data_IF_698974026563
#
_entry.id   IF_698974026563
#
_cell.length_a   1.000
_cell.length_b   1.000
_cell.length_c   1.000
_cell.angle_alpha   90.00
_cell.angle_beta   90.00
_cell.angle_gamma   90.00
#
_symmetry.space_group_name_H-M   'P 1'
#
loop_
_entity.id
_entity.type
_entity.pdbx_description
1 polymer ?
#
# COMPACT_ATOMS: atom_id res chain seq x y z
N UNK A 1 12.63 11.07 -20.34
CA UNK A 1 12.71 10.47 -19.07
C UNK A 1 11.82 10.69 -18.73
N UNK A 2 11.34 10.09 -17.49
CA UNK A 2 10.24 10.10 -16.72
C UNK A 2 10.35 10.13 -15.43
N UNK A 3 10.00 10.89 -14.77
CA UNK A 3 9.83 12.05 -13.11
C UNK A 3 8.61 11.23 -12.64
N UNK A 4 9.17 10.54 -11.36
CA UNK A 4 8.36 10.04 -10.53
C UNK A 4 8.51 10.91 -9.27
N UNK A 5 7.42 10.97 -8.03
CA UNK A 5 7.17 11.59 -7.33
C UNK A 5 6.37 10.34 -6.32
N UNK A 6 6.85 10.20 -5.26
CA UNK A 6 6.35 9.74 -3.97
C UNK A 6 6.10 10.44 -2.58
N UNK A 7 5.20 10.91 -2.72
CA UNK A 7 4.02 12.04 -1.60
C UNK A 7 3.84 11.36 -0.77
N UNK A 8 4.62 11.22 0.33
CA UNK A 8 3.89 10.20 1.70
C UNK A 8 3.93 11.31 2.75
N UNK A 9 3.28 11.30 4.16
CA UNK A 9 2.97 12.18 5.02
C UNK A 9 4.62 12.72 5.99
N UNK A 10 5.36 12.50 5.66
CA UNK A 10 6.93 12.09 6.39
C UNK A 10 8.12 13.15 5.24
N UNK A 11 7.87 12.47 4.05
CA UNK A 11 9.26 12.66 3.24
C UNK A 11 8.16 12.74 1.13
N UNK A 12 8.94 13.47 0.77
CA UNK A 12 8.52 13.62 -1.10
C UNK A 12 9.93 12.48 -1.24
N UNK A 13 9.94 11.70 -1.77
CA UNK A 13 11.04 10.75 -2.79
C UNK A 13 10.82 11.40 -4.31
N UNK A 14 11.34 11.29 -4.80
CA UNK A 14 11.94 12.25 -6.53
C UNK A 14 12.66 11.10 -6.96
N UNK A 15 11.84 10.41 -8.62
CA UNK A 15 13.62 9.25 -9.00
C UNK A 15 12.88 10.14 -10.56
N UNK A 16 14.26 9.82 -11.28
CA UNK A 16 14.09 10.21 -12.97
C UNK A 16 14.24 8.88 -13.18
N UNK A 17 14.04 8.44 -13.78
CA UNK A 17 14.26 6.86 -15.34
C UNK A 17 14.13 7.21 -16.71
N UNK A 18 15.03 6.45 -16.73
CA UNK A 18 15.06 6.62 -18.73
C UNK A 18 14.37 5.82 -19.53
N UNK A 19 14.36 5.42 -20.34
CA UNK A 19 13.54 4.86 -21.48
C UNK A 19 13.82 3.07 -21.33
N UNK A 20 14.47 2.94 -20.74
CA UNK A 20 15.05 1.31 -20.26
C UNK A 20 13.90 1.12 -19.48
N UNK A 21 13.27 2.27 -18.60
CA UNK A 21 13.38 1.91 -16.97
C UNK A 21 14.25 2.13 -15.95
N UNK A 22 15.21 2.42 -16.11
CA UNK A 22 16.78 2.49 -15.09
C UNK A 22 16.58 3.77 -14.39
N UNK A 23 16.55 3.89 -13.35
CA UNK A 23 17.04 4.87 -11.97
C UNK A 23 18.02 5.57 -12.39
N UNK A 24 17.95 6.58 -12.79
CA UNK A 24 19.24 7.22 -12.76
C UNK A 24 19.31 8.55 -12.60
N UNK A 25 18.63 8.99 -11.42
CA UNK A 25 18.53 9.87 -10.28
C UNK A 25 17.71 9.46 -9.12
N UNK A 26 17.65 10.17 -7.96
CA UNK A 26 17.25 9.43 -6.86
C UNK A 26 17.48 10.54 -5.67
N UNK A 27 16.54 11.75 -5.12
CA UNK A 27 16.84 12.11 -4.16
C UNK A 27 15.68 12.29 -3.09
N UNK A 28 15.67 12.72 -2.00
CA UNK A 28 14.53 12.65 -0.67
C UNK A 28 14.50 14.24 -0.26
N UNK A 29 13.38 14.40 0.38
CA UNK A 29 13.54 16.22 1.07
C UNK A 29 12.18 15.49 2.58
N UNK A 30 12.29 16.02 3.65
CA UNK A 30 10.93 16.03 4.40
C UNK A 30 9.99 16.67 3.36
N UNK A 31 8.86 16.11 4.00
CA UNK A 31 7.56 16.74 3.09
C UNK A 31 7.12 18.10 3.59
N UNK A 32 6.35 19.03 3.20
CA UNK A 32 5.86 20.04 3.49
C UNK A 32 4.61 19.28 3.85
N UNK A 33 4.02 19.00 5.45
CA UNK A 33 2.81 19.07 5.67
C UNK A 33 1.47 19.71 6.00
N UNK A 34 2.33 20.85 6.17
CA UNK A 34 1.35 22.45 6.71
C UNK A 34 0.96 23.51 5.49
N UNK A 35 1.78 23.55 4.75
CA UNK A 35 1.68 24.44 3.27
C UNK A 35 1.91 23.58 2.24
N UNK A 36 0.43 24.02 1.07
CA UNK A 36 0.55 23.10 -0.20
C UNK A 36 1.32 24.01 -1.03
N UNK A 37 1.70 25.67 -0.82
CA UNK A 37 2.15 26.04 -1.59
C UNK A 37 3.68 25.66 -1.76
N UNK A 38 4.55 25.46 -0.22
CA UNK A 38 5.55 25.19 -0.15
C UNK A 38 5.56 23.56 -1.06
N UNK A 39 4.86 23.13 -0.74
CA UNK A 39 4.73 21.27 -1.25
C UNK A 39 5.15 21.50 -2.67
N UNK A 40 4.39 22.36 -3.92
CA UNK A 40 4.02 22.71 -4.84
C UNK A 40 5.53 23.52 -5.15
N UNK A 41 6.21 24.30 -4.60
CA UNK A 41 7.56 24.61 -4.40
C UNK A 41 8.67 24.04 -5.14
N UNK A 42 8.75 22.74 -4.14
CA UNK A 42 9.42 22.03 -3.63
C UNK A 42 9.03 21.02 -5.06
N UNK A 43 8.41 20.44 -5.40
CA UNK A 43 8.05 19.51 -6.67
C UNK A 43 8.49 19.70 -7.94
N UNK A 44 8.06 22.19 -8.16
CA UNK A 44 8.78 22.49 -9.21
C UNK A 44 10.42 22.29 -9.00
N UNK A 45 10.92 23.06 -7.88
CA UNK A 45 12.32 22.54 -7.55
C UNK A 45 13.02 21.82 -8.13
N UNK A 46 12.84 20.40 -8.12
CA UNK A 46 13.03 18.56 -8.16
C UNK A 46 12.83 18.76 -9.77
N UNK A 47 11.38 19.42 -10.93
CA UNK A 47 11.26 18.94 -11.68
C UNK A 47 12.62 20.06 -13.13
N UNK A 48 12.22 21.49 -12.10
CA UNK A 48 13.54 22.27 -12.49
C UNK A 48 15.17 21.84 -12.80
N UNK A 49 15.21 21.55 -11.86
CA UNK A 49 16.61 20.50 -11.45
C UNK A 49 16.77 19.18 -12.56
N UNK A 50 15.82 18.73 -12.71
CA UNK A 50 15.78 17.78 -13.42
C UNK A 50 15.56 17.82 -14.76
N UNK A 51 15.12 18.65 -15.38
CA UNK A 51 14.96 19.34 -16.90
C UNK A 51 16.79 19.70 -16.75
N UNK A 52 16.46 20.79 -16.08
CA UNK A 52 18.21 21.50 -16.71
C UNK A 52 19.14 20.22 -16.40
N UNK A 53 19.60 19.22 -15.28
CA UNK A 53 20.48 18.26 -15.15
C UNK A 53 20.74 17.22 -16.89
N UNK A 54 19.13 16.72 -17.32
CA UNK A 54 19.13 16.17 -18.12
C UNK A 54 18.55 16.35 -19.46
N UNK A 55 18.49 17.52 -19.93
CA UNK A 55 18.91 18.82 -20.89
C UNK A 55 17.17 18.39 -21.28
N UNK A 56 16.38 18.10 -20.55
CA UNK A 56 14.50 17.65 -21.11
C UNK A 56 13.91 17.88 -20.79
N UNK A 57 12.59 17.98 -21.29
CA UNK A 57 11.32 18.16 -20.24
C UNK A 57 10.43 16.52 -20.16
N UNK A 58 10.94 16.17 -19.05
CA UNK A 58 10.86 14.80 -18.69
C UNK A 58 9.17 14.79 -18.18
N UNK A 59 8.36 13.50 -17.99
CA UNK A 59 6.98 12.88 -18.15
C UNK A 59 6.67 12.80 -16.82
N UNK A 60 5.92 13.86 -15.61
CA UNK A 60 6.06 13.74 -14.89
C UNK A 60 4.30 13.12 -14.38
N UNK A 61 5.12 11.89 -12.98
CA UNK A 61 4.06 11.29 -12.28
C UNK A 61 4.15 11.23 -10.86
N UNK A 62 2.88 11.20 -9.94
CA UNK A 62 2.90 12.14 -8.37
C UNK A 62 2.04 10.72 -8.10
N UNK A 63 2.27 10.17 -7.13
CA UNK A 63 1.98 9.07 -6.13
C UNK A 63 1.57 9.97 -4.57
N UNK A 64 0.36 9.51 -4.11
CA UNK A 64 -0.04 10.11 -3.03
C UNK A 64 -0.78 9.32 -2.25
N UNK A 65 -1.05 9.84 -1.01
CA UNK A 65 -1.62 8.94 -0.06
C UNK A 65 -3.43 9.37 -0.01
N UNK A 66 -4.13 8.42 -0.04
CA UNK A 66 -5.38 8.79 -0.48
C UNK A 66 -6.19 8.81 -1.86
N UNK A 67 -7.79 9.11 -1.47
CA UNK A 67 -8.39 9.29 -3.04
C UNK A 67 -8.18 10.59 -3.48
N UNK A 68 -9.15 10.39 -5.05
CA UNK A 68 -9.40 11.35 -5.82
C UNK A 68 -10.94 11.73 -4.97
N UNK A 69 -11.60 12.68 -5.17
CA UNK A 69 -12.67 13.13 -5.32
C UNK A 69 -13.33 13.49 -6.78
N UNK A 70 -14.02 12.67 -7.18
CA UNK A 70 -14.48 12.41 -9.02
C UNK A 70 -15.29 13.70 -9.29
N UNK A 71 -16.01 14.28 -8.62
CA UNK A 71 -16.53 15.72 -9.01
C UNK A 71 -15.92 16.65 -8.87
N UNK A 72 -14.86 16.99 -8.24
CA UNK A 72 -14.04 18.26 -7.97
C UNK A 72 -12.80 17.63 -8.63
N UNK A 73 -12.44 16.63 -8.54
CA UNK A 73 -10.61 16.55 -8.73
C UNK A 73 -9.91 16.98 -7.92
N UNK A 74 -10.22 17.13 -6.14
CA UNK A 74 -8.94 17.30 -5.16
C UNK A 74 -9.07 16.34 -4.42
N UNK A 75 -8.11 15.93 -3.81
CA UNK A 75 -7.73 15.14 -2.91
C UNK A 75 -8.04 15.05 -1.77
N UNK A 76 -8.41 13.98 -1.58
CA UNK A 76 -8.62 13.65 -0.07
C UNK A 76 -8.11 12.86 0.41
N UNK A 77 -6.77 13.73 1.77
CA UNK A 77 -5.69 13.23 2.17
C UNK A 77 -5.98 13.05 3.87
N UNK A 78 -5.99 12.06 4.53
CA UNK A 78 -6.38 12.17 6.15
C UNK A 78 -4.70 12.19 6.68
N UNK A 79 -3.52 12.01 5.96
CA UNK A 79 -2.38 11.71 6.59
C UNK A 79 -1.50 12.82 6.07
N UNK A 80 -1.70 13.67 5.31
CA UNK A 80 -1.03 14.83 4.91
C UNK A 80 -2.50 16.05 4.65
N UNK A 81 -2.24 16.70 5.73
CA UNK A 81 -3.17 18.00 5.01
C UNK A 81 -3.08 18.80 4.20
N UNK A 82 -2.03 19.18 4.12
CA UNK A 82 -1.23 20.39 3.03
C UNK A 82 -1.88 20.15 1.77
N UNK A 83 -1.98 18.59 1.49
CA UNK A 83 -3.06 17.99 -0.26
C UNK A 83 -4.24 17.82 0.00
N UNK A 84 -5.27 17.84 1.26
CA UNK A 84 -6.21 17.95 1.52
C UNK A 84 -7.35 18.77 0.95
N UNK A 85 -8.61 18.21 -0.34
CA UNK A 85 -8.70 19.67 -1.00
C UNK A 85 -8.23 20.21 -1.61
N UNK A 86 -7.29 19.89 -2.14
CA UNK A 86 -6.35 20.75 -2.99
C UNK A 86 -6.40 19.66 -4.54
N UNK A 87 -6.09 20.44 -5.43
CA UNK A 87 -6.05 20.21 -6.92
C UNK A 87 -4.65 19.69 -7.51
N UNK A 88 -3.52 19.03 -6.59
CA UNK A 88 -2.68 18.98 -7.38
C UNK A 88 -2.62 18.85 -8.41
N UNK A 89 -3.04 17.95 -9.52
CA UNK A 89 -2.74 17.85 -10.94
C UNK A 89 -2.62 19.27 -11.19
N UNK A 90 -3.86 19.69 -11.73
CA UNK A 90 -4.11 21.24 -11.85
C UNK A 90 -3.30 22.22 -12.00
N UNK A 91 -2.95 21.98 -10.45
CA UNK A 91 -1.68 22.93 -10.06
C UNK A 91 -0.76 22.99 -10.36
N UNK A 92 -0.23 21.99 -10.26
CA UNK A 92 1.36 21.82 -10.96
C UNK A 92 1.65 21.82 -12.20
N UNK A 93 0.22 21.64 -13.16
CA UNK A 93 0.41 21.55 -14.49
C UNK A 93 0.52 23.01 -15.09
N UNK A 94 -0.59 23.71 -14.39
CA UNK A 94 -0.57 25.60 -14.71
C UNK A 94 0.97 25.55 -14.38
N UNK A 95 1.76 25.44 -13.39
CA UNK A 95 3.31 26.04 -12.68
C UNK A 95 4.32 25.56 -14.28
N UNK A 96 4.32 24.27 -14.30
CA UNK A 96 4.76 24.29 -15.23
C UNK A 96 4.92 23.81 -16.64
N UNK A 97 3.99 24.18 -17.25
CA UNK A 97 3.36 24.18 -18.45
C UNK A 97 3.59 22.92 -19.48
N UNK A 98 2.94 21.65 -18.55
CA UNK A 98 3.06 20.57 -19.62
C UNK A 98 2.52 19.35 -18.32
N UNK A 99 1.45 18.34 -19.40
CA UNK A 99 0.83 17.04 -18.42
C UNK A 99 1.73 16.43 -17.22
N UNK A 100 0.79 16.16 -15.82
CA UNK A 100 1.06 15.92 -15.26
C UNK A 100 -0.01 14.72 -14.32
N UNK A 101 0.33 13.49 -14.25
CA UNK A 101 -0.77 12.24 -13.74
C UNK A 101 -0.58 12.27 -12.43
N UNK A 102 -1.53 11.93 -11.86
CA UNK A 102 -1.68 11.97 -10.07
C UNK A 102 -2.35 10.57 -9.79
N UNK A 103 -1.65 9.50 -9.23
CA UNK A 103 -2.59 8.39 -8.61
C UNK A 103 -1.79 8.30 -7.38
N UNK A 104 -3.21 7.45 -6.70
CA UNK A 104 -2.72 7.00 -5.22
C UNK A 104 -1.45 6.07 -4.89
N UNK A 105 -0.86 6.28 -4.11
CA UNK A 105 0.36 5.45 -3.94
C UNK A 105 0.25 3.79 -3.55
N UNK A 106 -0.82 2.89 -3.17
CA UNK A 106 -0.66 1.91 -3.86
C UNK A 106 -0.82 1.19 -4.78
N UNK A 107 -1.61 2.39 -5.64
CA UNK A 107 -1.72 2.06 -7.15
C UNK A 107 -0.57 1.87 -7.90
N UNK A 108 0.19 3.45 -7.81
CA UNK A 108 1.41 3.36 -8.37
C UNK A 108 2.32 2.10 -7.50
N UNK A 109 2.30 1.69 -6.60
CA UNK A 109 3.24 0.10 -6.20
C UNK A 109 2.81 -0.85 -6.71
N UNK A 110 1.66 -0.76 -7.52
CA UNK A 110 0.96 -2.17 -8.08
C UNK A 110 1.46 -2.16 -9.72
N UNK A 111 1.45 -0.38 -10.20
CA UNK A 111 1.81 -0.67 -11.63
C UNK A 111 3.25 -0.80 -11.59
N UNK A 112 4.20 -0.54 -10.70
CA UNK A 112 5.65 -0.76 -10.84
C UNK A 112 5.67 -2.35 -10.70
N UNK A 113 4.88 -3.02 -9.84
CA UNK A 113 5.32 -4.37 -10.06
C UNK A 113 4.49 -5.01 -11.11
N UNK A 114 3.86 -4.35 -11.86
CA UNK A 114 3.23 -5.00 -13.31
C UNK A 114 4.15 -4.65 -14.38
N UNK A 115 5.10 -3.74 -14.25
CA UNK A 115 6.56 -3.88 -15.20
C UNK A 115 7.74 -3.88 -14.78
N UNK A 116 8.12 -5.24 -14.94
CA UNK A 116 9.32 -5.94 -14.65
C UNK A 116 9.55 -6.22 -13.13
N UNK A 117 8.25 -6.54 -12.73
CA UNK A 117 8.11 -6.34 -11.23
C UNK A 117 8.11 -7.77 -11.35
N UNK A 118 7.02 -8.18 -9.92
CA UNK A 118 6.61 -9.40 -9.61
C UNK A 118 5.59 -10.04 -10.10
N UNK A 119 4.57 -9.12 -10.72
CA UNK A 119 3.86 -8.80 -11.76
C UNK A 119 3.96 -9.10 -12.80
N UNK A 120 5.16 -9.09 -14.00
CA UNK A 120 5.54 -8.79 -15.02
C UNK A 120 4.40 -9.33 -16.18
N UNK A 121 4.17 -10.73 -15.60
CA UNK A 121 3.33 -11.73 -16.01
C UNK A 121 1.88 -12.20 -16.15
N UNK A 122 1.39 -11.71 -15.22
CA UNK A 122 -0.04 -11.39 -15.07
C UNK A 122 -0.77 -10.43 -15.72
N UNK A 123 -1.86 -11.24 -15.95
CA UNK A 123 -3.59 -10.26 -16.35
C UNK A 123 -3.80 -9.65 -15.71
N UNK A 124 -4.51 -10.66 -14.32
CA UNK A 124 -4.72 -9.94 -13.14
C UNK A 124 -3.88 -9.94 -11.87
N UNK A 125 -3.64 -9.28 -11.15
CA UNK A 125 -2.86 -8.85 -10.23
C UNK A 125 -3.35 -7.86 -8.81
N UNK A 126 -3.52 -8.70 -7.66
CA UNK A 126 -3.35 -7.57 -6.86
C UNK A 126 -2.17 -7.06 -6.09
N UNK A 127 -2.19 -6.17 -5.41
CA UNK A 127 -1.40 -5.52 -4.83
C UNK A 127 -1.66 -5.03 -3.26
N UNK A 128 -0.68 -5.86 -2.50
CA UNK A 128 -1.05 -5.25 -1.07
C UNK A 128 0.19 -4.91 -0.57
N UNK A 129 0.09 -3.80 0.39
CA UNK A 129 1.26 -2.80 1.22
C UNK A 129 0.45 -3.25 2.30
N UNK A 130 1.35 -4.16 2.96
CA UNK A 130 1.53 -4.43 4.49
C UNK A 130 2.54 -3.40 5.09
N UNK A 131 2.07 -1.95 5.54
CA UNK A 131 3.09 -1.16 5.98
C UNK A 131 2.24 -0.91 7.58
N UNK A 132 2.54 0.69 7.76
CA UNK A 132 2.02 0.90 8.91
C UNK A 132 0.67 0.94 8.85
N UNK A 133 -0.19 1.11 7.72
CA UNK A 133 -1.44 0.53 7.35
C UNK A 133 -1.69 -0.69 6.73
N UNK A 134 -2.71 -0.86 5.94
CA UNK A 134 -2.54 -2.03 4.58
C UNK A 134 -3.49 -0.84 3.17
N UNK A 135 -2.82 -0.82 2.33
CA UNK A 135 -3.17 -0.53 1.42
C UNK A 135 -3.74 -1.38 -0.04
N UNK A 136 -3.89 -1.22 -0.98
CA UNK A 136 -4.06 -1.82 -1.88
C UNK A 136 -4.78 -1.78 -3.33
N UNK A 137 -4.15 -2.34 -4.34
CA UNK A 137 -4.74 -2.30 -5.84
C UNK A 137 -4.82 -3.05 -6.35
N UNK A 138 -5.82 -2.59 -7.95
CA UNK A 138 -6.06 -3.85 -8.68
C UNK A 138 -5.26 -3.54 -9.84
N UNK A 139 -4.73 -4.54 -10.54
CA UNK A 139 -4.18 -4.30 -12.09
C UNK A 139 -4.31 -5.56 -12.93
N UNK A 140 -5.29 -5.32 -13.92
CA UNK A 140 -5.62 -5.83 -15.32
C UNK A 140 -4.95 -5.71 -16.81
N UNK A 141 -4.67 -6.22 -17.05
CA UNK A 141 -3.19 -5.38 -18.58
C UNK A 141 -2.37 -4.56 -18.31
N UNK A 142 -1.92 -4.69 -17.18
CA UNK A 142 -0.82 -3.32 -16.79
C UNK A 142 -1.76 -2.58 -16.40
N UNK A 143 -3.08 -2.02 -16.19
CA UNK A 143 -3.86 -0.90 -16.45
C UNK A 143 -4.67 -1.31 -14.74
N UNK A 144 -4.03 0.09 -14.49
CA UNK A 144 -4.51 0.17 -12.66
C UNK A 144 -5.68 0.30 -12.94
N UNK A 145 -6.87 -0.64 -11.97
CA UNK A 145 -8.02 -0.59 -12.24
C UNK A 145 -7.92 1.09 -10.77
N UNK A 146 -8.81 2.22 -11.51
CA UNK A 146 -9.32 3.06 -10.26
C UNK A 146 -10.59 3.25 -9.91
N UNK A 147 -11.29 2.58 -11.00
CA UNK A 147 -12.59 3.02 -10.43
C UNK A 147 -13.73 3.78 -10.92
N UNK A 148 -14.86 3.76 -10.31
CA UNK A 148 -15.54 5.34 -10.40
C UNK A 148 -15.20 6.16 -10.12
N UNK A 149 -15.54 5.97 -8.48
CA UNK A 149 -14.70 7.28 -7.53
C UNK A 149 -13.33 7.00 -6.85
N UNK A 150 -12.37 6.48 -7.81
CA UNK A 150 -10.96 6.42 -7.73
C UNK A 150 -10.77 5.48 -6.34
N UNK A 151 -11.58 4.65 -5.83
CA UNK A 151 -11.42 4.09 -4.30
C UNK A 151 -11.42 2.49 -4.83
N UNK A 152 -11.07 1.78 -6.43
CA UNK A 152 -11.33 0.70 -6.43
C UNK A 152 -9.22 0.01 -5.91
N UNK A 153 -9.55 -0.50 -5.34
CA UNK A 153 -8.27 -1.80 -4.13
C UNK A 153 -8.41 -1.10 -3.33
N UNK A 154 -9.44 0.00 -2.50
CA UNK A 154 -9.23 0.26 -1.01
C UNK A 154 -10.01 -1.10 0.14
N UNK A 155 -9.39 -2.16 -0.51
CA UNK A 155 -9.68 -3.22 0.73
C UNK A 155 -9.47 -3.36 1.93
N UNK A 156 -8.52 -2.79 2.14
CA UNK A 156 -8.16 -2.79 3.57
C UNK A 156 -8.69 -1.48 4.32
N UNK A 157 -9.74 -1.05 4.06
CA UNK A 157 -11.22 -0.44 4.46
C UNK A 157 -12.61 -1.28 4.55
N UNK A 158 -12.15 -2.78 4.00
CA UNK A 158 -13.50 -4.03 3.89
C UNK A 158 -13.31 -4.19 5.66
N UNK A 159 -14.43 -4.33 5.77
CA UNK A 159 -14.66 -5.12 6.94
C UNK A 159 -14.12 -6.43 7.25
N UNK A 160 -13.45 -6.94 7.99
CA UNK A 160 -13.42 -8.47 8.32
C UNK A 160 -14.57 -9.60 8.05
N UNK A 161 -14.47 -10.48 7.73
CA UNK A 161 -15.72 -11.71 7.00
C UNK A 161 -16.01 -11.95 8.78
N UNK A 162 -17.34 -12.04 8.99
CA UNK A 162 -17.70 -12.04 9.62
C UNK A 162 -17.75 -13.72 10.85
N UNK A 163 -16.81 -14.72 9.67
CA UNK A 163 -17.04 -16.39 10.22
C UNK A 163 -15.70 -15.79 11.17
N UNK A 164 -15.28 -14.70 11.09
CA UNK A 164 -13.84 -14.30 12.08
C UNK A 164 -14.24 -14.20 13.80
N UNK A 165 -15.19 -13.55 13.11
CA UNK A 165 -15.67 -13.14 14.82
C UNK A 165 -16.22 -13.86 15.31
N UNK A 166 -16.81 -15.10 14.56
CA UNK A 166 -17.04 -16.47 15.33
C UNK A 166 -15.99 -17.65 15.53
N UNK A 167 -15.01 -17.46 15.05
CA UNK A 167 -13.68 -18.47 14.92
C UNK A 167 -12.99 -17.73 16.46
N UNK A 168 -12.69 -16.54 16.19
CA UNK A 168 -12.29 -15.83 17.33
C UNK A 168 -13.46 -14.80 18.51
N UNK A 169 -13.95 -14.90 19.20
CA UNK A 169 -15.00 -14.82 19.89
C UNK A 169 -14.38 -13.34 20.89
N UNK A 170 -13.09 -13.73 20.91
CA UNK A 170 -12.31 -12.56 22.06
C UNK A 170 -12.05 -11.44 21.21
N UNK A 171 -11.78 -11.56 19.93
CA UNK A 171 -11.29 -10.19 18.92
C UNK A 171 -11.81 -8.99 19.07
N UNK A 172 -11.77 -7.79 19.47
CA UNK A 172 -11.84 -6.36 20.09
C UNK A 172 -12.61 -6.02 18.20
N UNK A 173 -13.99 -5.71 18.79
CA UNK A 173 -14.09 -4.63 17.39
C UNK A 173 -13.57 -3.29 17.23
N UNK A 174 -12.93 -2.71 16.69
CA UNK A 174 -12.00 -1.78 16.12
C UNK A 174 -12.67 -0.75 15.37
N UNK A 175 -12.20 0.67 15.80
CA UNK A 175 -12.27 1.77 15.52
C UNK A 175 -11.25 2.18 14.05
N UNK A 176 -11.99 2.44 12.89
CA UNK A 176 -10.79 3.01 11.75
C UNK A 176 -10.96 4.25 11.24
N UNK A 177 -9.98 4.61 10.98
CA UNK A 177 -9.55 6.18 10.77
C UNK A 177 -10.54 6.65 8.92
N UNK A 178 -10.86 5.52 8.51
CA UNK A 178 -11.95 5.83 7.78
C UNK A 178 -13.70 6.02 8.25
N UNK A 179 -13.92 6.33 9.78
CA UNK A 179 -14.82 6.11 10.32
C UNK A 179 -15.79 4.98 10.26
N UNK A 180 -15.07 3.86 9.52
CA UNK A 180 -15.66 2.18 9.42
C UNK A 180 -15.64 1.24 10.65
N UNK A 181 -15.79 0.59 11.12
CA UNK A 181 -15.59 -0.45 12.17
C UNK A 181 -14.79 -1.70 11.66
N UNK A 182 -14.34 -2.96 12.45
CA UNK A 182 -13.35 -3.88 12.03
C UNK A 182 -12.74 -3.89 10.40
N UNK A 183 -12.40 -2.70 9.85
CA UNK A 183 -11.62 -2.74 8.48
C UNK A 183 -10.16 -3.99 8.84
N UNK A 184 -10.10 -4.50 7.74
CA UNK A 184 -9.30 -5.70 7.63
C UNK A 184 -7.94 -4.59 8.17
N UNK A 185 -7.31 -3.12 7.52
CA UNK A 185 -6.16 -2.61 8.04
C UNK A 185 -6.09 -2.68 9.61
N UNK A 186 -6.88 -2.93 10.23
CA UNK A 186 -6.99 -2.49 11.76
C UNK A 186 -6.53 -3.68 12.41
N UNK A 187 -6.59 -4.91 11.94
CA UNK A 187 -6.18 -6.50 12.23
C UNK A 187 -4.54 -7.01 10.77
N UNK A 188 -4.61 -6.33 10.25
CA UNK A 188 -3.88 -7.07 9.24
C UNK A 188 -2.79 -6.32 8.53
N UNK A 189 -2.26 -5.00 9.56
CA UNK A 189 -1.37 -3.93 9.64
C UNK A 189 -0.70 -4.49 10.16
N UNK A 190 0.70 -2.96 10.20
CA UNK A 190 2.17 -3.76 11.26
C UNK A 190 1.49 -2.89 12.53
N UNK A 191 0.28 -1.98 12.13
CA UNK A 191 -0.49 -1.07 13.37
C UNK A 191 -1.41 -1.88 14.07
N UNK A 192 -2.05 -3.32 13.10
CA UNK A 192 -2.96 -3.63 13.62
C UNK A 192 -2.69 -5.34 14.30
N UNK A 193 -1.28 -5.68 13.58
CA UNK A 193 -0.21 -6.35 14.58
C UNK A 193 -0.02 -6.72 15.75
N UNK A 194 0.03 -4.63 16.16
CA UNK A 194 0.75 -4.84 17.33
C UNK A 194 -0.28 -4.58 18.33
N UNK A 195 -1.41 -4.40 17.71
CA UNK A 195 -2.58 -3.95 18.50
C UNK A 195 -3.33 -5.46 19.30
N UNK A 196 -3.30 -6.13 18.24
CA UNK A 196 -3.48 -7.44 18.34
C UNK A 196 -2.74 -8.41 19.31
N UNK A 197 -1.43 -8.02 19.37
CA UNK A 197 -0.25 -8.48 20.02
C UNK A 197 -0.49 -8.00 21.31
N UNK A 198 -0.83 -7.07 21.62
CA UNK A 198 -1.16 -6.15 22.89
C UNK A 198 -2.41 -6.81 23.46
N UNK A 199 -3.69 -6.89 22.76
CA UNK A 199 -4.84 -8.09 22.84
C UNK A 199 -4.65 -8.85 23.20
N UNK A 200 -4.02 -10.32 23.09
CA UNK A 200 -3.77 -11.19 23.11
C UNK A 200 -2.92 -11.29 24.57
N UNK A 201 -1.93 -9.85 24.43
CA UNK A 201 -0.71 -10.81 25.91
C UNK A 201 -1.66 -10.14 27.30
N UNK A 202 -2.88 -8.75 26.58
CA UNK A 202 -3.46 -8.41 28.23
C UNK A 202 -5.10 -9.81 28.85
N UNK A 203 -5.48 -10.30 27.41
CA UNK A 203 -5.97 -11.56 27.36
C UNK A 203 -5.53 -13.04 27.88
N UNK A 204 -4.16 -13.12 27.70
CA UNK A 204 -3.62 -14.56 28.14
C UNK A 204 -2.90 -14.11 29.58
N UNK A 205 -2.40 -13.18 29.82
CA UNK A 205 -1.33 -12.82 30.73
C UNK A 205 -2.44 -11.89 32.07
N UNK A 206 -3.38 -11.21 31.64
CA UNK A 206 -3.94 -10.46 32.56
C UNK A 206 -3.46 -9.57 33.01
N UNK A 207 -2.33 -8.91 31.90
CA UNK A 207 -1.52 -7.42 31.61
C UNK A 207 -0.66 -6.80 30.63
N UNK A 208 -0.72 -5.90 29.71
CA UNK A 208 0.35 -5.62 29.28
C UNK A 208 1.20 -4.13 29.90
N UNK A 209 2.69 -3.93 29.98
CA UNK A 209 3.36 -2.86 30.46
C UNK A 209 3.30 -1.98 29.24
N UNK A 210 2.68 -0.50 29.41
CA UNK A 210 2.86 0.00 28.28
C UNK A 210 3.98 0.36 27.84
N UNK A 211 5.40 0.62 28.47
CA UNK A 211 6.29 0.68 27.83
C UNK A 211 7.09 -0.26 26.97
N UNK A 212 6.72 -1.35 26.61
CA UNK A 212 6.82 -2.37 25.79
C UNK A 212 5.80 -2.79 24.82
N UNK A 213 5.23 -1.44 24.24
CA UNK A 213 4.14 -1.62 23.20
C UNK A 213 5.60 -2.31 21.72
N UNK A 214 5.56 -3.84 21.10
CA UNK A 214 6.21 -4.25 20.53
C UNK A 214 5.80 -3.56 18.82
N UNK A 215 6.41 -3.56 18.21
CA UNK A 215 6.44 -3.25 16.39
C UNK A 215 6.40 -4.52 15.57
N UNK A 216 5.36 -4.52 14.38
CA UNK A 216 5.42 -5.47 13.65
C UNK A 216 6.56 -6.37 13.54
N UNK A 217 8.00 -6.19 13.30
CA UNK A 217 9.22 -6.86 13.29
C UNK A 217 9.22 -7.67 14.62
N UNK A 218 9.60 -6.80 15.85
CA UNK A 218 9.84 -7.32 16.98
C UNK A 218 8.77 -8.75 17.58
N UNK A 219 7.20 -8.61 17.16
CA UNK A 219 6.56 -9.42 17.20
C UNK A 219 6.37 -10.75 16.26
N UNK A 220 7.12 -10.78 15.16
CA UNK A 220 7.90 -11.39 14.03
C UNK A 220 8.84 -12.33 14.64
N UNK A 221 9.72 -11.02 15.28
CA UNK A 221 11.05 -12.04 15.87
C UNK A 221 10.66 -12.84 17.22
N UNK A 222 9.30 -12.78 17.67
CA UNK A 222 8.80 -13.49 18.72
C UNK A 222 8.03 -14.34 18.26
N UNK A 223 7.42 -14.07 17.61
CA UNK A 223 7.18 -15.91 16.72
C UNK A 223 7.74 -16.60 16.51
N UNK A 224 9.22 -16.61 15.46
CA UNK A 224 10.16 -17.30 15.03
C UNK A 224 10.71 -17.55 16.21
N UNK A 225 10.83 -17.24 17.28
CA UNK A 225 11.01 -17.46 18.43
C UNK A 225 9.87 -18.73 19.33
N UNK A 226 9.03 -19.05 19.20
CA UNK A 226 7.73 -19.64 19.78
C UNK A 226 7.80 -18.96 20.73
N UNK A 227 7.69 -17.55 20.53
CA UNK A 227 6.89 -17.44 22.20
C UNK A 227 5.19 -16.95 21.84
N UNK A 228 4.52 -17.51 22.93
CA UNK A 228 2.88 -18.15 23.00
C UNK A 228 1.74 -17.26 22.18
N UNK A 229 1.90 -15.85 22.71
CA UNK A 229 1.17 -14.47 22.64
C UNK A 229 1.40 -14.61 21.41
N UNK A 230 2.26 -14.07 20.66
CA UNK A 230 3.10 -13.91 19.34
C UNK A 230 2.47 -15.18 18.53
N UNK A 231 2.89 -16.00 18.60
CA UNK A 231 1.98 -17.70 17.75
C UNK A 231 0.45 -17.07 17.87
N UNK A 232 -0.40 -16.90 18.92
CA UNK A 232 -1.16 -16.80 18.70
C UNK A 232 -1.69 -15.85 17.89
N UNK A 233 -1.05 -14.93 18.31
CA UNK A 233 -1.29 -13.52 17.34
C UNK A 233 -1.18 -13.07 15.64
N UNK A 234 -0.16 -14.02 15.29
CA UNK A 234 0.36 -14.04 14.09
C UNK A 234 -0.56 -15.46 13.13
N UNK A 235 -0.89 -15.84 14.09
CA UNK A 235 -2.10 -16.96 13.48
C UNK A 235 -3.63 -16.70 13.35
N UNK A 236 -3.97 -15.62 14.19
CA UNK A 236 -5.16 -14.67 14.04
C UNK A 236 -4.38 -13.84 12.53
N UNK A 237 -3.86 -12.95 12.74
CA UNK A 237 -3.58 -11.92 11.65
C UNK A 237 -3.46 -13.46 10.32
N UNK A 238 -2.68 -14.07 10.14
CA UNK A 238 -3.00 -14.67 9.06
C UNK A 238 -3.95 -15.31 8.67
N UNK A 239 -4.80 -15.98 9.59
CA UNK A 239 -6.40 -16.66 9.21
C UNK A 239 -7.13 -15.49 8.59
N UNK A 240 -7.37 -13.87 9.23
CA UNK A 240 -8.48 -12.96 9.12
C UNK A 240 -7.38 -12.19 7.35
N UNK A 241 -6.19 -12.72 7.31
CA UNK A 241 -5.87 -12.02 5.97
C UNK A 241 -6.15 -12.82 4.87
N UNK A 242 -5.80 -14.04 5.07
CA UNK A 242 -6.21 -15.51 4.49
C UNK A 242 -7.86 -15.50 3.87
N UNK A 243 -8.72 -15.06 5.10
CA UNK A 243 -10.42 -14.87 4.85
C UNK A 243 -10.53 -13.74 3.66
N UNK A 244 -9.97 -12.67 3.55
CA UNK A 244 -10.06 -11.74 3.09
C UNK A 244 -9.63 -11.41 1.88
N UNK A 245 -8.29 -12.18 1.61
CA UNK A 245 -7.99 -12.88 0.26
C UNK A 245 -8.46 -13.31 -0.05
N UNK A 246 -9.46 -14.59 0.24
CA UNK A 246 -10.13 -15.56 -0.24
C UNK A 246 -11.52 -14.87 -1.13
N UNK A 247 -11.78 -13.83 -0.36
CA UNK A 247 -13.00 -13.35 -0.57
C UNK A 247 -12.62 -12.72 -1.79
N UNK A 248 -11.30 -11.78 -2.14
CA UNK A 248 -10.70 -11.20 -3.35
C UNK A 248 -10.39 -11.79 -4.49
N UNK A 249 -9.91 -13.43 -3.90
CA UNK A 249 -9.82 -14.07 -4.84
C UNK A 249 -11.23 -14.51 -5.94
N UNK A 250 -12.08 -14.74 -5.15
CA UNK A 250 -13.69 -15.63 -5.56
C UNK A 250 -13.67 -14.08 -6.73
N UNK A 251 -13.66 -13.23 -6.14
CA UNK A 251 -14.11 -11.81 -6.89
C UNK A 251 -13.20 -11.61 -8.05
N UNK A 252 -12.35 -11.52 -8.43
CA UNK A 252 -11.50 -11.01 -9.38
C UNK A 252 -10.42 -12.69 -9.86
N UNK A 253 -9.94 -13.72 -9.82
CA UNK A 253 -9.49 -14.71 -9.83
C UNK A 253 -7.65 -14.35 -10.54
N UNK A 254 -7.26 -13.64 -9.27
CA UNK A 254 -5.84 -13.25 -9.86
C UNK A 254 -4.97 -14.35 -10.49
N UNK A 255 -3.87 -13.81 -11.33
CA UNK A 255 -3.26 -14.78 -11.62
C UNK A 255 -1.96 -14.37 -9.96
N UNK A 256 -1.80 -13.27 -9.44
CA UNK A 256 -0.94 -13.61 -8.56
C UNK A 256 -1.04 -11.92 -7.34
N UNK A 257 -1.04 -12.16 -6.15
CA UNK A 257 -1.17 -11.40 -5.00
C UNK A 257 0.71 -10.83 -4.84
N UNK A 258 0.53 -9.69 -4.91
CA UNK A 258 2.29 -9.21 -4.96
C UNK A 258 1.96 -8.37 -3.30
N UNK A 259 2.56 -8.66 -2.23
CA UNK A 259 3.11 -7.81 -1.46
C UNK A 259 4.27 -7.43 -1.36
N UNK A 260 4.01 -6.30 -0.77
CA UNK A 260 4.48 -4.77 -0.41
C UNK A 260 4.66 -4.46 0.86
N UNK A 261 5.41 -3.27 1.33
CA UNK A 261 5.77 -2.64 2.86
C UNK A 261 6.15 -3.32 3.47
N UNK A 262 6.64 -2.87 5.05
CA UNK A 262 7.73 -3.96 5.89
C UNK A 262 7.28 -5.42 6.36
N UNK A 263 5.88 -5.40 6.19
CA UNK A 263 5.84 -7.04 6.49
C UNK A 263 5.63 -7.98 5.08
N UNK A 264 6.04 -7.39 4.16
CA UNK A 264 6.25 -8.42 2.55
C UNK A 264 7.44 -9.08 2.86
N UNK A 265 8.54 -9.36 3.42
CA UNK A 265 9.54 -10.07 3.89
C UNK A 265 9.25 -11.23 4.95
N UNK A 266 8.27 -10.85 5.65
CA UNK A 266 7.63 -12.26 6.59
C UNK A 266 7.06 -13.17 6.07
N UNK A 267 8.32 -14.13 5.96
CA UNK A 267 8.40 -15.74 5.86
C UNK A 267 6.83 -16.46 5.74
N UNK A 268 5.72 -15.87 6.25
CA UNK A 268 4.40 -16.98 6.81
C UNK A 268 3.84 -16.49 5.80
N UNK A 269 3.96 -15.36 5.23
CA UNK A 269 3.27 -14.84 4.39
C UNK A 269 3.16 -16.32 2.90
N UNK A 270 4.13 -16.55 2.68
CA UNK A 270 4.44 -17.43 1.35
C UNK A 270 4.38 -18.85 1.71
N UNK A 271 5.14 -19.14 3.24
CA UNK A 271 4.51 -20.91 3.97
C UNK A 271 3.55 -21.23 4.16
N UNK A 272 2.88 -20.22 5.17
CA UNK A 272 1.83 -20.82 5.92
C UNK A 272 -0.01 -20.06 5.16
N UNK A 273 0.04 -19.06 4.02
CA UNK A 273 -1.04 -18.06 3.93
C UNK A 273 -1.87 -19.01 2.91
N UNK A 274 -0.81 -19.54 1.77
CA UNK A 274 -1.55 -20.27 1.04
C UNK A 274 -2.93 -21.51 1.46
N UNK A 275 -1.87 -22.55 2.09
CA UNK A 275 -3.14 -23.16 2.85
C UNK A 275 -3.84 -22.30 3.49
N UNK A 276 -4.14 -21.31 4.12
CA UNK A 276 -5.55 -21.19 5.20
C UNK A 276 -6.25 -20.49 3.80
N UNK A 277 -5.48 -19.75 2.91
CA UNK A 277 -6.83 -18.92 1.84
C UNK A 277 -7.34 -20.38 0.80
N UNK A 278 -6.82 -21.59 0.98
CA UNK A 278 -7.42 -22.51 0.06
C UNK A 278 -9.07 -23.13 0.67
N UNK A 279 -9.00 -22.43 2.14
CA UNK A 279 -10.31 -23.13 3.17
C UNK A 279 -11.32 -21.78 2.96
N UNK A 280 -11.10 -20.77 1.74
CA UNK A 280 -12.05 -19.72 1.44
C UNK A 280 -12.36 -19.59 -0.14
N UNK A 281 -11.61 -20.33 -0.49
CA UNK A 281 -12.10 -20.70 -2.27
C UNK A 281 -12.43 -22.27 -2.42
N UNK A 282 -13.05 -22.28 -3.96
CA UNK A 282 -13.50 -23.54 -4.52
C UNK A 282 -12.58 -24.46 -4.34
N UNK A 283 -12.38 -25.90 -3.89
CA UNK A 283 -11.86 -26.94 -3.71
C UNK A 283 -10.50 -27.37 -5.03
N UNK A 284 -11.64 -25.99 -6.74
CA UNK A 284 -10.61 -26.97 -7.36
C UNK A 284 -10.40 -25.51 -8.28
N UNK A 285 -10.59 -24.53 -7.42
CA UNK A 285 -8.98 -23.29 -7.75
C UNK A 285 -8.20 -23.40 -7.45
N UNK A 286 -7.32 -23.30 -8.97
CA UNK A 286 -5.61 -22.85 -8.20
C UNK A 286 -5.83 -21.68 -7.67
N UNK A 287 -4.66 -21.72 -6.52
CA UNK A 287 -4.61 -20.30 -6.03
C UNK A 287 -3.72 -19.47 -6.44
N UNK A 288 -3.81 -18.21 -6.75
CA UNK A 288 -2.74 -16.84 -6.99
C UNK A 288 -1.34 -17.61 -7.14
N UNK A 289 -0.27 -17.36 -7.58
CA UNK A 289 1.03 -17.10 -7.27
C UNK A 289 1.18 -15.68 -5.77
N UNK A 290 1.55 -16.12 -4.71
CA UNK A 290 1.83 -14.99 -3.48
C UNK A 290 3.18 -14.81 -3.84
N UNK A 291 3.77 -13.39 -3.84
CA UNK A 291 5.21 -13.17 -4.00
C UNK A 291 5.59 -11.83 -3.26
N UNK A 292 6.61 -11.54 -3.03
CA UNK A 292 7.47 -10.35 -2.21
C UNK A 292 7.16 -9.69 -3.89
N UNK A 293 7.34 -8.46 -3.47
CA UNK A 293 7.54 -7.40 -4.41
C UNK A 293 8.86 -7.45 -4.59
N UNK A 294 9.32 -7.17 -5.96
CA UNK A 294 10.53 -7.24 -6.24
C UNK A 294 11.43 -5.32 -6.04
N UNK A 295 10.11 -4.39 -6.07
CA UNK A 295 11.29 -3.24 -6.14
C UNK A 295 10.81 -2.78 -4.82
N UNK A 296 10.53 -3.74 -3.83
CA UNK A 296 10.38 -2.82 -2.37
C UNK A 296 9.51 -1.40 -2.19
N UNK A 297 10.68 -0.83 -1.42
CA UNK A 297 10.09 0.71 -1.11
C UNK A 297 10.55 1.76 -1.80
N UNK A 298 10.80 1.65 -3.09
CA UNK A 298 11.10 1.84 -4.36
C UNK A 298 9.76 2.09 -5.45
N UNK A 299 8.68 1.37 -5.00
CA UNK A 299 8.01 1.04 -5.99
C UNK A 299 6.99 1.80 -6.00
N UNK A 300 6.51 2.74 -4.69
CA UNK A 300 5.74 3.77 -5.31
C UNK A 300 6.10 5.01 -6.44
N UNK A 301 7.42 5.18 -6.00
CA UNK A 301 7.83 6.66 -7.10
C UNK A 301 8.54 6.35 -8.01
N UNK A 302 8.72 4.47 -8.59
CA UNK A 302 8.87 4.36 -10.02
C UNK A 302 7.93 4.12 -10.35
N UNK A 303 6.44 3.21 -10.07
CA UNK A 303 5.16 3.15 -10.50
C UNK A 303 4.50 4.81 -10.57
N UNK A 304 4.53 5.83 -9.57
CA UNK A 304 4.63 7.03 -10.39
C UNK A 304 5.10 7.70 -11.93
N UNK A 305 6.54 7.27 -12.17
CA UNK A 305 7.14 7.54 -12.83
C UNK A 305 5.99 6.79 -14.33
N UNK A 306 5.80 5.28 -13.79
CA UNK A 306 5.05 4.98 -15.35
C UNK A 306 3.82 4.89 -15.64
N UNK A 307 3.09 6.32 -14.84
CA UNK A 307 1.89 6.64 -15.19
C UNK A 307 1.75 7.19 -16.34
N UNK A 308 3.27 7.64 -17.16
CA UNK A 308 3.03 7.65 -18.29
C UNK A 308 3.67 7.30 -19.42
N UNK A 309 4.06 5.69 -18.68
CA UNK A 309 5.11 4.83 -19.61
C UNK A 309 3.99 4.14 -20.76
N UNK A 310 4.30 3.85 -21.62
CA UNK A 310 3.11 3.13 -22.82
C UNK A 310 3.82 2.16 -23.93
#
# INVERSE_FOLDING_TARGET
>A
MYYGFDIGGTKIEFSVYNTALECVFNERIPAPTEDYEELLDALDTFIFKADKKFDCKGLVGIGYPGVMDPDTNTLICSNLPSLHGQNLQSDLQKRISRDVKVQNDANCFALSECYKGAAEDAEIAIAVTLGTGLGGAICINKTILSGHNFGAGEFGHMAIPGTMLQRYPELPVTHCGCGGHSCLETYCSGTGLAALYKHYKIHMNGSCDEEQALKGPDIIAAYEANEMVAVKTVTVFLDILAAALGSLIMILDPNVVVFGGGLARFEALYSKLPEKIAAYVFSNMKLPALKQAKFGGEGGVRGAALLNYK
#
